data_IF_706164702590
#
_entry.id   IF_706164702590
#
_cell.length_a   1.000
_cell.length_b   1.000
_cell.length_c   1.000
_cell.angle_alpha   90.00
_cell.angle_beta   90.00
_cell.angle_gamma   90.00
#
_symmetry.space_group_name_H-M   'P 1'
#
loop_
_entity.id
_entity.type
_entity.pdbx_description
1 polymer ?
#
# COMPACT_ATOMS: atom_id res chain seq x y z
N UNK A 1 5.43 -19.01 1.73
CA UNK A 1 4.23 -19.21 2.26
C UNK A 1 3.94 -17.51 3.44
N UNK A 2 4.99 -17.01 3.91
CA UNK A 2 4.49 -15.41 3.92
C UNK A 2 4.46 -14.62 3.09
N UNK A 3 5.64 -15.08 2.05
CA UNK A 3 5.50 -14.39 0.73
C UNK A 3 3.99 -14.29 -0.50
N UNK A 4 3.15 -14.85 -0.07
CA UNK A 4 1.95 -15.22 -0.94
C UNK A 4 0.95 -14.22 0.19
N UNK A 5 1.25 -14.38 1.15
CA UNK A 5 0.67 -13.51 1.76
C UNK A 5 1.00 -11.96 1.53
N UNK A 6 2.00 -11.54 1.46
CA UNK A 6 2.44 -10.29 0.67
C UNK A 6 1.61 -10.01 -0.63
N UNK A 7 1.95 -11.11 -1.35
CA UNK A 7 1.25 -10.71 -2.99
C UNK A 7 0.03 -10.96 -2.83
N UNK A 8 -0.65 -11.97 -2.05
CA UNK A 8 -1.96 -11.82 -2.13
C UNK A 8 -2.53 -10.31 -1.78
N UNK A 9 -2.03 -9.91 -0.66
CA UNK A 9 -2.64 -8.58 -0.02
C UNK A 9 -2.26 -7.27 -1.01
N UNK A 10 -1.42 -7.31 -1.44
CA UNK A 10 -0.88 -6.16 -3.08
C UNK A 10 -1.97 -6.05 -4.07
N UNK A 11 -2.06 -7.67 -4.16
CA UNK A 11 -2.89 -7.61 -5.61
C UNK A 11 -4.24 -7.28 -4.71
N UNK A 12 -5.07 -7.88 -3.77
CA UNK A 12 -6.16 -7.16 -3.19
C UNK A 12 -6.13 -5.66 -3.30
N UNK A 13 -5.07 -4.79 -2.74
CA UNK A 13 -5.18 -3.87 -2.67
C UNK A 13 -5.17 -2.83 -3.97
N UNK A 14 -4.33 -3.54 -4.97
CA UNK A 14 -4.33 -3.01 -6.75
C UNK A 14 -5.87 -2.83 -7.01
N UNK A 15 -6.76 -4.61 -6.76
CA UNK A 15 -8.36 -4.40 -7.21
C UNK A 15 -8.97 -2.92 -6.21
N UNK A 16 -8.61 -2.96 -5.84
CA UNK A 16 -9.42 -2.09 -4.95
C UNK A 16 -9.08 -0.42 -5.09
N UNK A 17 -7.89 0.03 -5.47
CA UNK A 17 -7.43 1.50 -5.71
C UNK A 17 -8.18 1.20 -7.11
N UNK A 18 -8.29 -0.08 -8.33
CA UNK A 18 -9.38 0.22 -9.47
C UNK A 18 -10.36 0.77 -9.68
N UNK A 19 -11.09 -0.15 -8.57
CA UNK A 19 -12.32 -0.06 -8.14
C UNK A 19 -12.90 1.26 -7.52
N UNK A 20 -12.19 2.21 -6.72
CA UNK A 20 -11.86 3.59 -6.62
C UNK A 20 -11.54 4.36 -7.45
N UNK A 21 -11.01 4.20 -8.38
CA UNK A 21 -10.71 4.95 -9.68
C UNK A 21 -11.98 4.77 -10.54
N UNK A 22 -12.51 3.86 -11.01
CA UNK A 22 -13.72 4.22 -11.57
C UNK A 22 -14.77 4.13 -10.77
N UNK A 23 -15.20 4.14 -9.87
CA UNK A 23 -15.90 4.72 -8.97
C UNK A 23 -16.12 5.95 -8.57
N UNK A 24 -14.78 6.51 -8.33
CA UNK A 24 -14.96 8.04 -8.26
C UNK A 24 -15.35 9.05 -9.32
N UNK A 25 -14.47 8.33 -10.45
CA UNK A 25 -14.92 8.87 -11.81
C UNK A 25 -16.13 9.27 -12.67
N UNK A 26 -16.68 7.60 -12.27
CA UNK A 26 -18.26 7.21 -12.72
C UNK A 26 -19.40 7.92 -11.42
N UNK A 27 -18.89 8.03 -10.10
CA UNK A 27 -19.51 8.93 -9.43
C UNK A 27 -19.48 10.87 -9.70
N UNK A 28 -18.50 11.19 -9.43
CA UNK A 28 -18.20 12.48 -10.19
C UNK A 28 -19.04 13.16 -11.37
N UNK A 29 -18.93 12.13 -12.72
CA UNK A 29 -19.68 12.34 -13.90
C UNK A 29 -20.81 12.37 -13.37
N UNK A 30 -21.77 11.47 -12.83
CA UNK A 30 -22.71 11.08 -12.91
C UNK A 30 -23.71 12.24 -11.45
N UNK A 31 -23.15 13.02 -10.84
CA UNK A 31 -23.69 13.55 -9.24
C UNK A 31 -24.31 12.96 -8.36
N UNK A 32 -23.42 11.45 -8.14
CA UNK A 32 -24.21 10.56 -7.82
C UNK A 32 -23.05 10.18 -6.28
N UNK A 33 -23.47 11.34 -4.71
CA UNK A 33 -22.62 11.08 -3.62
C UNK A 33 -22.35 9.40 -3.16
N UNK A 34 -23.37 8.76 -3.57
CA UNK A 34 -23.38 7.59 -2.88
C UNK A 34 -21.97 6.97 -3.65
N UNK A 35 -21.73 6.83 -5.23
CA UNK A 35 -20.60 6.02 -5.89
C UNK A 35 -19.30 6.60 -5.01
N UNK A 36 -19.06 8.21 -4.95
CA UNK A 36 -17.99 9.21 -4.55
C UNK A 36 -17.80 8.59 -2.78
N UNK A 37 -18.82 8.66 -2.29
CA UNK A 37 -18.72 7.52 -0.68
C UNK A 37 -18.04 6.42 -0.89
N UNK A 38 -18.37 5.61 -2.07
CA UNK A 38 -18.08 4.20 -1.65
C UNK A 38 -16.63 4.10 -2.44
N UNK A 39 -16.17 4.98 -3.13
CA UNK A 39 -14.93 4.76 -3.25
C UNK A 39 -13.96 5.12 -2.29
N UNK A 40 -14.32 6.71 -1.68
CA UNK A 40 -13.70 6.88 -0.46
C UNK A 40 -13.09 5.94 0.24
N UNK A 41 -14.21 4.67 0.77
CA UNK A 41 -13.95 4.36 2.20
C UNK A 41 -13.16 2.90 1.26
N UNK A 42 -12.86 2.59 -0.07
CA UNK A 42 -12.18 1.88 -0.97
C UNK A 42 -10.88 2.27 -1.06
N UNK A 43 -10.58 3.61 -1.29
CA UNK A 43 -9.40 4.36 -0.89
C UNK A 43 -8.58 4.39 0.54
N UNK A 44 -9.70 4.11 1.47
CA UNK A 44 -9.32 4.10 2.90
C UNK A 44 -8.45 2.55 2.91
N UNK A 45 -8.87 1.66 2.50
CA UNK A 45 -8.46 0.29 2.58
C UNK A 45 -7.41 0.77 2.05
N UNK A 46 -6.90 0.76 1.18
CA UNK A 46 -5.72 0.78 0.50
C UNK A 46 -4.40 0.82 1.10
N UNK A 47 -4.37 1.94 2.21
CA UNK A 47 -3.03 2.19 2.71
C UNK A 47 -3.07 0.95 4.02
N UNK A 48 -4.02 0.28 5.09
CA UNK A 48 -3.47 -0.90 5.81
C UNK A 48 -2.99 -2.14 4.71
N UNK A 49 -3.96 -2.25 3.40
CA UNK A 49 -3.56 -3.58 2.75
C UNK A 49 -2.07 -3.53 2.27
N UNK A 50 -1.25 -1.98 1.59
CA UNK A 50 -0.33 -1.75 1.01
C UNK A 50 0.50 -2.00 2.25
N UNK A 51 0.32 -1.58 3.76
CA UNK A 51 0.95 -1.32 5.03
C UNK A 51 1.64 -3.37 5.48
N UNK A 52 0.58 -3.65 5.38
CA UNK A 52 0.72 -4.94 5.06
C UNK A 52 1.75 -5.99 4.48
N UNK A 53 1.26 -5.65 2.57
CA UNK A 53 2.76 -6.25 2.20
C UNK A 53 4.12 -5.59 2.09
N UNK A 54 4.25 -4.21 2.92
CA UNK A 54 5.27 -3.55 3.52
C UNK A 54 6.03 -4.05 4.71
N UNK A 55 5.12 -4.40 5.74
CA UNK A 55 5.95 -5.21 6.83
C UNK A 55 6.20 -6.26 6.52
N UNK A 56 5.68 -7.18 5.49
CA UNK A 56 6.06 -8.16 4.99
C UNK A 56 7.28 -8.41 4.39
N UNK A 57 7.20 -7.30 3.56
CA UNK A 57 8.76 -7.57 2.55
C UNK A 57 9.72 -6.83 3.69
N UNK A 58 9.31 -6.13 4.88
CA UNK A 58 10.71 -5.48 5.49
C UNK A 58 11.04 -6.89 6.81
N UNK A 59 9.97 -7.26 7.00
CA UNK A 59 10.45 -8.65 7.64
C UNK A 59 11.48 -9.62 7.04
N UNK A 60 11.25 -10.08 6.06
CA UNK A 60 11.59 -10.85 5.29
C UNK A 60 12.99 -10.43 4.90
N UNK A 61 12.83 -8.80 4.52
CA UNK A 61 14.79 -8.17 4.42
C UNK A 61 15.34 -8.33 6.00
N UNK A 62 14.76 -8.05 6.84
CA UNK A 62 15.33 -8.30 8.28
C UNK A 62 15.75 -9.85 8.55
N UNK A 63 14.81 -10.62 8.18
CA UNK A 63 15.15 -12.32 8.50
C UNK A 63 16.30 -12.65 7.39
N UNK A 64 16.43 -12.47 6.18
CA UNK A 64 16.92 -12.31 5.11
C UNK A 64 16.47 -14.03 4.49
N UNK A 65 15.25 -14.25 4.75
CA UNK A 65 14.27 -14.94 3.40
C UNK A 65 14.65 -14.99 2.21
N UNK A 66 15.56 -15.12 1.98
CA UNK A 66 16.25 -16.00 0.37
C UNK A 66 15.18 -16.73 -0.56
N UNK A 67 13.82 -16.92 0.06
CA UNK A 67 12.95 -17.70 -0.64
C UNK A 67 12.25 -16.49 -1.36
N UNK A 68 12.58 -14.97 -1.27
CA UNK A 68 11.88 -14.05 -2.23
C UNK A 68 12.95 -14.06 -3.20
N UNK A 69 12.75 -13.90 -4.58
CA UNK A 69 14.05 -13.43 -5.65
C UNK A 69 14.02 -11.74 -5.08
N UNK A 70 13.28 -10.62 -4.26
CA UNK A 70 13.86 -9.78 -4.30
C UNK A 70 14.78 -9.49 -2.94
N UNK A 71 14.28 -10.26 -2.13
CA UNK A 71 15.41 -10.65 -0.64
C UNK A 71 16.65 -10.69 -0.98
N UNK A 72 16.92 -11.85 -1.71
CA UNK A 72 18.00 -12.38 -2.54
C UNK A 72 18.74 -10.79 -3.53
N UNK A 73 18.43 -10.39 -4.57
CA UNK A 73 18.54 -9.65 -5.14
C UNK A 73 19.15 -8.35 -4.59
N UNK A 74 18.63 -7.64 -3.55
CA UNK A 74 18.86 -6.40 -2.73
C UNK A 74 19.59 -6.43 -1.73
N UNK A 75 19.68 -7.68 -0.93
CA UNK A 75 20.23 -7.95 0.10
C UNK A 75 21.57 -9.19 0.45
N UNK A 76 22.23 -9.32 1.72
CA UNK A 76 23.10 -10.10 1.54
C UNK A 76 23.53 -10.11 3.35
N UNK A 77 23.83 -11.22 3.68
CA UNK A 77 24.09 -11.77 4.99
C UNK A 77 25.45 -10.42 5.96
N UNK A 78 26.33 -9.98 4.93
CA UNK A 78 27.44 -8.97 5.43
C UNK A 78 26.61 -8.21 5.70
N UNK A 79 25.68 -7.17 5.07
CA UNK A 79 24.75 -5.81 5.22
C UNK A 79 24.25 -5.99 6.67
N UNK A 80 24.27 -4.73 7.45
CA UNK A 80 23.93 -4.70 8.75
C UNK A 80 22.29 -4.69 8.70
N UNK A 81 21.87 -4.87 9.74
CA UNK A 81 20.40 -5.41 9.71
C UNK A 81 19.54 -4.11 9.55
N UNK A 82 19.59 -2.87 10.13
CA UNK A 82 19.50 -1.67 9.55
C UNK A 82 19.74 -0.99 7.96
N UNK A 83 20.41 -1.22 7.54
CA UNK A 83 21.24 -1.21 5.81
C UNK A 83 19.38 -2.46 5.25
N UNK A 84 19.71 -3.44 5.82
CA UNK A 84 18.11 -4.58 4.92
C UNK A 84 17.27 -4.13 5.04
N UNK A 85 16.61 -3.12 6.50
CA UNK A 85 15.29 -2.55 5.95
C UNK A 85 15.46 -1.56 5.11
N UNK A 86 16.32 -0.39 4.55
CA UNK A 86 16.33 0.06 4.11
C UNK A 86 16.85 -0.31 2.33
N UNK A 87 16.51 -1.67 2.14
CA UNK A 87 16.82 -2.18 0.95
C UNK A 87 15.27 -2.55 0.44
N UNK A 88 14.33 -1.74 1.22
CA UNK A 88 13.05 -1.99 1.19
C UNK A 88 12.54 -1.01 -0.66
N UNK A 89 13.25 -0.16 -0.72
CA UNK A 89 13.67 0.66 -1.19
C UNK A 89 14.56 1.01 -2.54
N UNK A 90 15.46 0.45 -2.05
CA UNK A 90 17.07 0.04 -2.77
C UNK A 90 16.53 -0.97 -4.39
N UNK A 91 15.42 -1.66 -4.36
CA UNK A 91 15.41 -2.20 -5.79
C UNK A 91 14.19 -1.40 -6.40
N UNK A 92 13.97 -1.72 -7.77
CA UNK A 92 12.35 -1.07 -8.82
C UNK A 92 11.49 -1.67 -8.04
N UNK A 93 11.12 -2.63 -7.87
CA UNK A 93 10.25 -3.30 -7.25
C UNK A 93 9.52 -2.76 -5.79
N UNK A 94 10.58 -2.87 -5.00
CA UNK A 94 10.29 -2.26 -3.65
C UNK A 94 9.95 -0.82 -3.76
N UNK A 95 10.84 0.13 -4.59
CA UNK A 95 10.80 1.08 -4.79
C UNK A 95 9.50 1.94 -4.79
N UNK A 96 8.93 0.94 -5.88
CA UNK A 96 7.26 1.17 -6.16
C UNK A 96 6.21 1.24 -5.18
N UNK A 97 6.70 0.25 -4.67
CA UNK A 97 5.93 -0.26 -3.19
C UNK A 97 5.79 0.77 -2.20
N UNK A 98 6.67 0.94 -2.09
CA UNK A 98 7.46 2.06 -0.86
C UNK A 98 6.70 3.22 -1.12
N UNK A 99 6.91 4.16 -2.52
CA UNK A 99 6.08 5.19 -3.02
C UNK A 99 4.55 5.15 -2.88
N UNK A 100 3.82 4.16 -3.53
CA UNK A 100 2.56 3.61 -3.19
C UNK A 100 2.03 3.68 -1.98
N UNK A 101 2.77 3.12 -1.15
CA UNK A 101 2.44 3.30 0.62
C UNK A 101 2.53 4.33 1.44
N UNK A 102 3.43 5.32 0.50
CA UNK A 102 3.49 6.88 1.03
C UNK A 102 2.08 7.12 0.52
N UNK A 103 1.82 7.46 -0.62
CA UNK A 103 0.96 8.00 -1.41
C UNK A 103 -0.30 7.67 -0.90
N UNK A 104 -0.62 6.37 -0.21
CA UNK A 104 -1.85 5.76 0.11
C UNK A 104 -2.00 6.46 1.37
N UNK A 105 -1.08 6.69 2.26
CA UNK A 105 -1.09 7.24 3.43
C UNK A 105 -1.02 8.97 3.55
N UNK A 106 -0.69 9.80 2.86
CA UNK A 106 -1.25 11.18 2.19
C UNK A 106 -2.63 10.97 1.90
N UNK A 107 -2.83 10.30 1.28
CA UNK A 107 -4.72 10.13 0.91
C UNK A 107 -5.53 10.07 2.31
N UNK A 108 -5.44 8.77 2.64
CA UNK A 108 -5.88 8.00 4.17
C UNK A 108 -5.86 9.38 5.30
N UNK A 109 -4.92 10.48 5.58
CA UNK A 109 -4.51 11.36 6.42
C UNK A 109 -5.58 12.51 5.55
N UNK A 110 -5.41 12.90 4.62
CA UNK A 110 -6.26 13.54 3.93
C UNK A 110 -7.72 13.68 4.19
N UNK A 111 -8.28 12.41 3.59
CA UNK A 111 -9.36 11.89 3.74
C UNK A 111 -10.17 11.36 5.07
N UNK A 112 -9.39 11.25 5.90
CA UNK A 112 -9.99 11.56 7.86
C UNK A 112 -10.07 12.83 8.41
N UNK A 113 -8.82 13.63 7.89
CA UNK A 113 -9.00 15.16 8.53
C UNK A 113 -9.97 16.00 7.55
N UNK A 114 -10.41 15.70 6.74
CA UNK A 114 -11.65 16.20 5.90
C UNK A 114 -12.92 16.12 6.18
N UNK A 115 -13.13 15.15 6.83
CA UNK A 115 -14.07 14.23 6.58
C UNK A 115 -14.61 14.84 8.52
N UNK A 116 -13.28 15.61 9.33
CA UNK A 116 -13.72 15.86 10.75
C UNK A 116 -14.73 17.23 10.41
N UNK A 117 -14.39 17.88 9.31
CA UNK A 117 -15.32 18.58 8.88
C UNK A 117 -16.58 19.44 8.65
N UNK A 118 -17.12 17.93 8.23
CA UNK A 118 -18.32 17.70 7.35
C UNK A 118 -19.52 17.62 8.37
N UNK A 119 -19.24 16.69 9.07
CA UNK A 119 -19.75 16.34 10.41
C UNK A 119 -20.22 17.16 11.96
N UNK A 120 -19.44 18.38 11.60
CA UNK A 120 -19.13 19.56 12.27
C UNK A 120 -20.58 20.73 11.99
N UNK A 121 -21.20 20.74 10.78
CA UNK A 121 -22.14 21.09 10.62
C UNK A 121 -23.71 20.68 10.61
#
# INVERSE_FOLDING_TARGET
>A
MIADIGLITLTIAFLFTVYATFASAFGGWRGRETWVESARNAVLLVFPLLTISVVIVVYALYTLDFSMAYVYDVSSQAMSPFLRVTALWGGQQGSVLFWAWMMAGFVAVVLLCGNGSATAR
#
